data_IF_551468046218
#
_entry.id   IF_551468046218
#
_cell.length_a   1.000
_cell.length_b   1.000
_cell.length_c   1.000
_cell.angle_alpha   90.00
_cell.angle_beta   90.00
_cell.angle_gamma   90.00
#
_symmetry.space_group_name_H-M   'P 1'
#
loop_
_entity.id
_entity.type
_entity.pdbx_description
1 polymer ?
#
# COMPACT_ATOMS: atom_id res chain seq x y z
N UNK A 1 -12.15 11.05 32.93
CA UNK A 1 -12.82 9.63 32.34
C UNK A 1 -13.05 10.20 30.56
N UNK A 2 -14.17 11.73 30.35
CA UNK A 2 -14.77 11.98 29.12
C UNK A 2 -12.89 12.52 28.68
N UNK A 3 -12.11 12.96 29.39
CA UNK A 3 -10.87 13.56 28.86
C UNK A 3 -10.03 11.98 28.12
N UNK A 4 -10.13 10.77 28.52
CA UNK A 4 -9.21 10.01 27.96
C UNK A 4 -10.33 9.28 26.87
N UNK A 5 -11.57 9.50 26.75
CA UNK A 5 -12.72 8.87 25.62
C UNK A 5 -12.46 9.96 24.46
N UNK A 6 -11.98 11.22 24.92
CA UNK A 6 -12.23 12.10 23.64
C UNK A 6 -10.54 12.18 23.22
N UNK A 7 -9.81 11.35 24.15
CA UNK A 7 -8.47 11.37 23.22
C UNK A 7 -8.42 9.73 22.14
N UNK A 8 -9.02 9.07 22.41
CA UNK A 8 -9.39 7.50 21.67
C UNK A 8 -10.09 8.22 20.03
N UNK A 9 -11.11 9.11 20.68
CA UNK A 9 -11.74 9.37 19.86
C UNK A 9 -11.00 10.28 18.72
N UNK A 10 -10.48 11.36 19.04
CA UNK A 10 -9.48 12.09 18.36
C UNK A 10 -8.08 11.30 17.58
N UNK A 11 -7.49 10.25 18.45
CA UNK A 11 -6.67 9.59 17.61
C UNK A 11 -6.90 8.80 16.35
N UNK A 12 -8.56 8.03 16.63
CA UNK A 12 -8.87 7.13 15.67
C UNK A 12 -9.37 7.97 14.46
N UNK A 13 -9.78 9.41 14.49
CA UNK A 13 -10.27 10.57 13.46
C UNK A 13 -9.11 10.80 12.90
N UNK A 14 -7.17 10.29 13.31
CA UNK A 14 -6.48 11.12 12.77
C UNK A 14 -5.77 10.32 12.11
N UNK A 15 -5.86 8.86 12.55
CA UNK A 15 -5.55 7.68 11.60
C UNK A 15 -6.63 7.47 10.39
N UNK A 16 -8.04 7.66 10.82
CA UNK A 16 -8.78 7.89 9.63
C UNK A 16 -8.46 8.59 8.64
N UNK A 17 -8.29 9.81 8.85
CA UNK A 17 -7.94 11.10 8.43
C UNK A 17 -6.31 10.48 7.40
N UNK A 18 -5.28 10.23 8.29
CA UNK A 18 -4.21 10.03 7.34
C UNK A 18 -4.63 8.26 6.48
N UNK A 19 -5.50 7.36 6.73
CA UNK A 19 -5.52 6.42 5.83
C UNK A 19 -6.33 7.36 4.26
N UNK A 20 -7.38 8.05 4.69
CA UNK A 20 -7.70 8.56 3.74
C UNK A 20 -6.76 9.67 2.61
N UNK A 21 -6.08 10.15 3.53
CA UNK A 21 -5.00 10.79 2.70
C UNK A 21 -4.25 10.13 1.91
N UNK A 22 -3.75 9.13 2.41
CA UNK A 22 -2.47 7.99 1.84
C UNK A 22 -3.29 7.62 0.71
N UNK A 23 -4.51 7.22 0.43
CA UNK A 23 -5.14 6.57 -0.57
C UNK A 23 -5.13 7.23 -1.43
N UNK A 24 -5.73 8.50 -1.23
CA UNK A 24 -5.77 9.36 -2.23
C UNK A 24 -4.23 10.06 -2.83
N UNK A 25 -3.25 10.14 -2.16
CA UNK A 25 -1.79 10.08 -2.69
C UNK A 25 -1.23 9.00 -3.55
N UNK A 26 -1.54 7.91 -3.26
CA UNK A 26 -1.34 7.06 -3.87
C UNK A 26 -1.68 7.13 -5.44
N UNK A 27 -3.23 7.28 -5.43
CA UNK A 27 -4.05 7.39 -6.61
C UNK A 27 -3.48 8.61 -7.36
N UNK A 28 -2.94 9.47 -7.10
CA UNK A 28 -2.21 10.06 -7.68
C UNK A 28 -0.92 10.05 -8.28
N UNK A 29 0.04 9.67 -6.99
CA UNK A 29 1.01 9.01 -7.68
C UNK A 29 1.00 8.03 -8.98
N UNK A 30 -0.24 7.34 -9.02
CA UNK A 30 -0.52 5.87 -10.04
C UNK A 30 -1.07 6.81 -11.52
N UNK A 31 -1.85 7.69 -11.33
CA UNK A 31 -2.22 8.29 -12.20
C UNK A 31 -0.56 9.43 -12.99
N UNK A 32 0.37 9.57 -11.96
CA UNK A 32 1.33 9.62 -12.63
C UNK A 32 2.07 8.90 -13.16
N UNK A 33 2.55 7.83 -12.86
CA UNK A 33 2.88 6.96 -13.27
C UNK A 33 2.46 6.53 -14.88
N UNK A 34 0.94 6.58 -15.04
CA UNK A 34 0.53 6.48 -16.13
C UNK A 34 0.71 7.48 -16.99
N UNK A 35 0.87 8.54 -16.82
CA UNK A 35 1.22 9.91 -17.54
C UNK A 35 2.70 9.75 -17.94
N UNK A 36 3.74 9.37 -17.04
CA UNK A 36 4.80 8.97 -17.60
C UNK A 36 5.53 8.11 -18.40
N UNK A 37 4.44 6.61 -17.91
CA UNK A 37 4.63 5.67 -18.96
C UNK A 37 4.27 6.11 -20.11
N UNK A 38 3.22 6.50 -20.47
CA UNK A 38 3.04 7.28 -21.86
C UNK A 38 3.82 8.50 -22.60
N UNK A 39 4.32 8.98 -21.93
CA UNK A 39 5.73 9.75 -22.48
C UNK A 39 6.96 9.07 -23.03
N UNK A 40 6.98 8.15 -21.99
CA UNK A 40 8.37 7.45 -22.00
C UNK A 40 7.84 6.74 -23.59
N UNK A 41 7.21 5.93 -23.48
CA UNK A 41 6.52 5.11 -24.98
C UNK A 41 6.36 6.19 -25.98
N UNK A 42 6.03 7.22 -25.78
CA UNK A 42 5.89 8.39 -26.93
C UNK A 42 7.49 8.63 -27.45
N UNK A 43 8.45 8.68 -26.37
CA UNK A 43 9.42 9.37 -26.78
C UNK A 43 10.43 8.37 -27.25
N UNK A 44 10.15 7.20 -27.44
CA UNK A 44 10.98 5.87 -27.20
C UNK A 44 10.62 5.39 -28.82
N UNK A 45 9.47 5.64 -29.20
CA UNK A 45 8.95 5.52 -30.11
C UNK A 45 9.23 6.43 -31.47
N UNK A 46 9.48 7.99 -30.85
CA UNK A 46 9.75 8.63 -31.54
C UNK A 46 10.99 8.61 -32.11
N UNK A 47 11.89 8.07 -31.35
CA UNK A 47 13.38 7.98 -31.52
C UNK A 47 13.62 6.84 -31.72
N UNK A 48 12.96 5.79 -31.90
CA UNK A 48 12.98 4.12 -32.60
C UNK A 48 13.85 2.62 -31.80
N UNK A 49 14.45 3.85 -30.55
CA UNK A 49 14.65 2.77 -29.65
C UNK A 49 14.51 2.56 -27.83
N UNK A 50 14.18 1.38 -27.90
CA UNK A 50 13.45 1.04 -26.54
C UNK A 50 14.34 0.51 -25.41
N UNK A 51 15.49 0.58 -25.99
CA UNK A 51 16.56 -0.47 -25.08
C UNK A 51 17.25 1.13 -24.40
N UNK A 52 17.07 0.71 -22.66
CA UNK A 52 17.79 1.96 -22.04
C UNK A 52 19.34 1.76 -21.93
N UNK A 53 20.14 0.52 -22.47
CA UNK A 53 21.74 0.18 -22.55
C UNK A 53 21.59 0.75 -23.70
N UNK A 54 20.83 1.09 -25.03
CA UNK A 54 21.16 1.42 -26.13
C UNK A 54 22.10 2.59 -25.93
N UNK A 55 23.24 2.84 -27.02
CA UNK A 55 23.94 4.23 -26.52
C UNK A 55 23.12 5.63 -26.89
N UNK A 56 22.47 5.28 -28.00
CA UNK A 56 22.08 6.22 -28.57
C UNK A 56 20.70 6.26 -28.21
N UNK A 57 19.71 6.06 -26.82
CA UNK A 57 18.90 5.90 -26.30
C UNK A 57 18.57 7.61 -25.49
N UNK A 58 17.41 7.91 -25.70
CA UNK A 58 16.81 9.12 -25.60
C UNK A 58 17.26 9.53 -23.96
N UNK A 59 18.13 10.93 -23.75
CA UNK A 59 18.00 11.49 -22.80
C UNK A 59 16.52 11.93 -22.00
N UNK A 60 15.77 12.14 -22.68
CA UNK A 60 14.57 12.37 -21.99
C UNK A 60 13.88 10.94 -21.90
N UNK A 61 13.94 10.06 -22.10
CA UNK A 61 13.33 9.20 -22.50
C UNK A 61 14.00 8.08 -20.70
N UNK A 62 15.22 8.32 -20.53
CA UNK A 62 15.74 7.71 -19.59
C UNK A 62 15.60 9.16 -18.04
N UNK A 63 15.33 10.22 -18.51
CA UNK A 63 15.02 10.97 -17.44
C UNK A 63 12.87 10.42 -16.64
N UNK A 64 12.65 10.47 -17.74
CA UNK A 64 11.43 10.21 -17.69
C UNK A 64 11.33 8.63 -16.95
N UNK A 65 11.94 7.72 -17.65
CA UNK A 65 12.33 6.46 -16.81
C UNK A 65 12.50 6.51 -15.15
N UNK A 66 13.60 6.92 -15.26
CA UNK A 66 13.94 7.63 -13.74
C UNK A 66 13.10 8.07 -12.31
N UNK A 67 12.35 9.22 -13.37
CA UNK A 67 11.21 9.95 -12.80
C UNK A 67 10.14 8.48 -12.20
N UNK A 68 9.71 8.11 -13.54
CA UNK A 68 8.67 6.59 -13.07
C UNK A 68 9.01 5.81 -11.75
N UNK A 69 10.47 5.50 -11.98
CA UNK A 69 10.89 4.59 -10.73
C UNK A 69 10.31 4.86 -9.61
N UNK A 70 11.16 6.59 -9.16
CA UNK A 70 11.08 6.83 -8.36
C UNK A 70 9.75 7.13 -7.61
N UNK A 71 9.00 7.49 -8.63
CA UNK A 71 7.14 7.78 -8.09
C UNK A 71 6.98 6.36 -7.83
N UNK A 72 7.23 5.28 -8.47
CA UNK A 72 6.94 3.79 -8.34
C UNK A 72 7.13 3.49 -6.49
N UNK A 73 8.69 3.87 -6.56
CA UNK A 73 8.82 3.59 -5.07
C UNK A 73 8.51 4.02 -3.89
N UNK A 74 8.07 5.53 -4.77
CA UNK A 74 6.79 5.93 -3.45
C UNK A 74 6.05 5.78 -3.27
N UNK A 75 5.53 5.05 -4.17
CA UNK A 75 3.85 4.58 -4.22
C UNK A 75 4.21 3.34 -2.79
N UNK A 76 5.08 2.37 -3.45
CA UNK A 76 5.63 1.02 -2.55
C UNK A 76 5.71 1.88 -1.01
N UNK A 77 6.33 2.97 -0.75
CA UNK A 77 6.48 3.45 0.49
C UNK A 77 5.18 4.05 1.24
N UNK A 78 4.08 4.15 0.78
CA UNK A 78 3.07 4.97 1.36
C UNK A 78 2.33 3.71 1.43
N UNK A 79 2.48 2.67 0.42
CA UNK A 79 0.90 1.12 0.19
C UNK A 79 1.28 0.73 1.91
N UNK A 80 3.12 0.30 2.17
CA UNK A 80 3.54 -0.15 3.40
C UNK A 80 2.81 0.99 5.00
N UNK A 81 2.90 2.45 4.57
CA UNK A 81 2.43 2.80 5.55
C UNK A 81 1.14 2.73 6.05
N UNK A 82 0.75 3.10 4.63
CA UNK A 82 -1.30 2.43 4.54
C UNK A 82 -1.05 1.35 5.56
N UNK A 83 -0.74 0.34 5.51
CA UNK A 83 -0.92 -1.04 6.13
C UNK A 83 -0.91 -1.20 7.15
N UNK A 84 0.34 0.08 7.87
CA UNK A 84 0.73 0.35 9.20
C UNK A 84 -0.75 0.96 9.70
N UNK A 85 -0.88 2.17 8.92
CA UNK A 85 -2.39 2.81 9.69
C UNK A 85 -3.17 1.97 9.87
N UNK A 86 -3.79 1.26 8.71
CA UNK A 86 -4.72 -0.10 9.37
C UNK A 86 -4.75 -1.07 9.97
N UNK A 87 -3.64 -1.35 10.23
CA UNK A 87 -3.21 -2.61 11.38
C UNK A 87 -3.38 -1.03 12.73
N UNK A 88 -2.96 -0.48 12.87
CA UNK A 88 -3.18 0.85 13.58
C UNK A 88 -4.79 0.80 14.29
N UNK A 89 -5.17 1.46 13.24
CA UNK A 89 -6.96 1.00 13.24
C UNK A 89 -7.74 -0.10 14.01
N UNK A 90 -7.13 -1.32 13.73
CA UNK A 90 -7.74 -2.63 13.92
C UNK A 90 -7.16 -2.48 15.47
N UNK A 91 -6.16 -2.55 15.46
CA UNK A 91 -5.20 -2.88 17.47
C UNK A 91 -5.92 -1.61 18.17
N UNK A 92 -6.10 -0.52 17.80
CA UNK A 92 -7.11 0.34 18.49
C UNK A 92 -8.88 0.05 18.63
N UNK A 93 -9.03 -0.77 18.00
CA UNK A 93 -11.27 -1.28 17.55
C UNK A 93 -10.43 -2.36 19.00
N UNK A 94 -9.62 -3.19 19.12
CA UNK A 94 -9.41 -4.83 19.42
C UNK A 94 -9.12 -4.37 21.07
N UNK A 95 -8.50 -2.94 21.54
CA UNK A 95 -8.29 -2.19 22.93
C UNK A 95 -9.52 -2.30 22.97
N UNK A 96 -10.44 -1.29 22.37
CA UNK A 96 -11.66 -1.33 22.83
C UNK A 96 -12.25 -2.54 23.03
N UNK A 97 -12.05 -4.23 22.80
CA UNK A 97 -13.63 -4.98 22.72
C UNK A 97 -11.81 -5.89 23.24
N UNK A 98 -11.77 -6.23 24.45
CA UNK A 98 -10.96 -7.36 24.65
C UNK A 98 -11.53 -8.65 24.31
N UNK A 99 -12.86 -8.94 24.25
CA UNK A 99 -13.11 -10.16 23.57
C UNK A 99 -13.13 -10.50 22.51
N UNK A 100 -13.57 -9.30 21.69
CA UNK A 100 -12.78 -9.86 20.16
C UNK A 100 -11.62 -9.79 19.71
N UNK A 101 -10.59 -9.04 20.34
CA UNK A 101 -9.41 -9.18 20.25
C UNK A 101 -8.91 -10.64 20.54
N UNK A 102 -9.39 -11.46 21.41
CA UNK A 102 -9.06 -13.05 21.66
C UNK A 102 -9.42 -13.96 20.71
N UNK A 103 -11.10 -13.29 19.92
CA UNK A 103 -11.52 -13.86 19.43
C UNK A 103 -10.69 -13.94 17.86
N UNK A 104 -10.18 -12.61 17.17
CA UNK A 104 -9.11 -12.43 16.37
C UNK A 104 -7.98 -13.13 16.32
N UNK A 105 -7.47 -13.33 17.37
CA UNK A 105 -5.90 -14.03 18.03
C UNK A 105 -6.30 -15.28 17.47
N UNK A 106 -7.13 -15.96 18.00
CA UNK A 106 -7.75 -17.53 17.82
C UNK A 106 -7.71 -17.53 16.24
N UNK A 107 -8.39 -16.87 15.72
CA UNK A 107 -8.51 -17.17 14.46
C UNK A 107 -7.14 -16.80 13.25
N UNK A 108 -6.64 -15.71 13.67
CA UNK A 108 -5.13 -15.80 12.97
C UNK A 108 -4.62 -17.10 12.90
N UNK A 109 -4.13 -17.30 14.21
CA UNK A 109 -3.45 -18.57 14.48
C UNK A 109 -3.80 -19.75 13.39
N UNK A 110 -5.54 -20.05 13.40
CA UNK A 110 -5.70 -20.99 12.45
C UNK A 110 -5.80 -20.87 11.34
N UNK A 111 -5.45 -19.63 10.73
CA UNK A 111 -5.98 -19.49 9.64
C UNK A 111 -3.93 -19.38 9.14
N UNK A 112 -3.17 -19.13 9.56
CA UNK A 112 -1.94 -19.22 9.55
C UNK A 112 -1.15 -20.26 9.00
N UNK A 113 -1.72 -21.39 9.55
CA UNK A 113 -1.17 -22.87 8.93
C UNK A 113 -1.69 -23.09 7.70
N UNK A 114 -2.48 -22.54 7.12
CA UNK A 114 -3.16 -23.13 5.80
C UNK A 114 -2.71 -22.41 5.47
N UNK A 115 -2.67 -22.02 5.36
CA UNK A 115 -2.34 -21.87 4.16
C UNK A 115 -2.15 -22.08 3.25
N UNK A 116 -2.67 -22.85 3.33
CA UNK A 116 -2.71 -23.00 2.45
C UNK A 116 -3.19 -23.30 1.16
N UNK A 117 -3.63 -23.24 2.01
CA UNK A 117 -4.52 -23.69 1.92
C UNK A 117 -5.45 -23.64 1.89
N UNK A 118 -5.28 -23.36 1.66
CA UNK A 118 -6.23 -23.11 1.78
C UNK A 118 -6.62 -23.14 1.36
N UNK A 119 -6.71 -23.35 1.90
CA UNK A 119 -6.77 -24.22 2.00
C UNK A 119 -6.77 -24.72 2.39
N UNK A 120 -6.66 -24.92 2.68
CA UNK A 120 -7.09 -25.53 2.85
C UNK A 120 -7.62 -26.23 3.39
N UNK A 121 -7.67 -26.56 3.31
CA UNK A 121 -8.19 -26.62 4.30
C UNK A 121 -8.24 -26.88 5.20
N UNK A 122 -8.61 -27.75 5.01
CA UNK A 122 -8.52 -27.80 5.68
C UNK A 122 -8.62 -27.93 5.47
N UNK A 123 -9.11 -28.54 5.65
CA UNK A 123 -8.84 -29.48 6.29
C UNK A 123 -8.54 -29.14 6.96
N UNK A 124 -9.05 -29.52 6.89
CA UNK A 124 -8.37 -29.77 7.56
C UNK A 124 -8.31 -29.65 8.19
N UNK A 125 -8.21 -29.95 8.19
CA UNK A 125 -8.28 -30.07 9.18
C UNK A 125 -7.96 -29.84 9.53
N UNK A 126 -7.48 -29.44 8.75
CA UNK A 126 -7.60 -30.27 10.09
C UNK A 126 -6.66 -29.86 10.79
#
# INVERSE_FOLDING_TARGET
MLEQVTQVLGRKSLVSARIEQTKSLILEMGHEVGRLSYFLKAEEARVGISDPNHYAYSPLARALRERRDRVDHSIDTLTKKLAEYVAEMATSADEQNPVTARSKKRNYWRYDRSDRTLFRSPQSPG
#
